data_IF_150902461805
#
_entry.id   IF_150902461805
#
_cell.length_a   1.000
_cell.length_b   1.000
_cell.length_c   1.000
_cell.angle_alpha   90.00
_cell.angle_beta   90.00
_cell.angle_gamma   90.00
#
_symmetry.space_group_name_H-M   'P 1'
#
loop_
_entity.id
_entity.type
_entity.pdbx_description
1 polymer ?
#
# COMPACT_ATOMS: atom_id res chain seq x y z
N UNK A 1 -4.37 20.99 12.44
CA UNK A 1 -5.01 19.13 11.68
C UNK A 1 -4.32 18.55 10.89
N UNK A 2 -4.46 19.34 9.29
CA UNK A 2 -3.64 19.44 8.16
C UNK A 2 -2.14 19.24 7.91
N UNK A 3 -1.52 20.15 8.93
CA UNK A 3 0.04 19.89 8.79
C UNK A 3 0.38 18.62 9.60
N UNK A 4 -0.80 18.10 10.43
CA UNK A 4 0.09 17.12 11.10
C UNK A 4 -0.50 15.69 9.85
N UNK A 5 -1.55 15.60 9.00
CA UNK A 5 -1.81 14.83 7.85
C UNK A 5 -0.93 15.06 7.06
N UNK A 6 -0.28 16.25 6.68
CA UNK A 6 0.98 16.54 5.64
C UNK A 6 2.36 16.07 5.92
N UNK A 7 2.66 15.92 7.22
CA UNK A 7 3.73 15.69 7.90
C UNK A 7 3.78 13.99 7.81
N UNK A 8 2.67 13.41 8.39
CA UNK A 8 2.27 11.47 8.49
C UNK A 8 2.35 11.01 7.15
N UNK A 9 1.77 11.93 6.23
CA UNK A 9 1.45 11.19 4.97
C UNK A 9 2.13 11.99 3.60
N UNK A 10 3.05 12.57 4.04
CA UNK A 10 3.92 13.34 2.65
C UNK A 10 2.82 14.40 1.32
N UNK A 11 3.01 14.90 1.09
CA UNK A 11 2.14 15.62 -0.09
C UNK A 11 1.78 14.65 -0.84
N UNK A 12 0.03 14.20 -0.07
CA UNK A 12 -0.67 13.59 -1.05
C UNK A 12 -0.57 13.78 -2.66
N UNK A 13 0.37 14.40 -3.37
CA UNK A 13 0.36 15.18 -4.45
C UNK A 13 1.79 14.73 -5.30
N UNK A 14 2.82 14.54 -4.45
CA UNK A 14 4.12 14.15 -4.87
C UNK A 14 4.18 12.80 -5.86
N UNK A 15 5.35 12.84 -6.63
CA UNK A 15 5.28 11.89 -7.66
C UNK A 15 5.22 10.88 -6.83
N UNK A 16 6.42 10.34 -5.94
CA UNK A 16 5.80 9.41 -5.07
C UNK A 16 4.79 8.54 -4.55
N UNK A 17 3.84 9.60 -4.13
CA UNK A 17 2.50 9.15 -3.84
C UNK A 17 1.71 8.76 -5.38
N UNK A 18 2.04 9.78 -6.83
CA UNK A 18 1.56 8.93 -7.90
C UNK A 18 2.09 7.67 -8.59
N UNK A 19 3.07 7.33 -8.09
CA UNK A 19 3.66 5.75 -8.29
C UNK A 19 3.26 4.96 -7.69
N UNK A 20 3.00 5.01 -6.46
CA UNK A 20 2.19 4.03 -5.27
C UNK A 20 0.56 3.52 -5.92
N UNK A 21 -0.26 5.37 -6.12
CA UNK A 21 -1.59 5.00 -6.48
C UNK A 21 -1.79 4.09 -7.67
N UNK A 22 -0.79 4.07 -8.75
CA UNK A 22 -1.19 4.11 -10.04
C UNK A 22 -0.15 2.49 -10.31
N UNK A 23 1.03 1.96 -9.51
CA UNK A 23 0.84 0.44 -9.27
C UNK A 23 0.36 -0.31 -8.30
N UNK A 24 -0.53 0.46 -7.46
CA UNK A 24 -1.52 -0.44 -6.76
C UNK A 24 -2.93 -0.70 -7.66
N UNK A 25 -3.32 0.29 -8.67
CA UNK A 25 -4.32 -0.09 -9.02
C UNK A 25 -3.86 -1.24 -10.38
N UNK A 26 -2.83 -0.96 -10.59
CA UNK A 26 -2.02 -1.96 -11.90
C UNK A 26 -2.04 -3.37 -11.32
N UNK A 27 -1.22 -3.28 -10.13
CA UNK A 27 -1.30 -4.71 -9.78
C UNK A 27 -2.62 -5.43 -9.20
N UNK A 28 -3.34 -4.50 -8.80
CA UNK A 28 -4.70 -5.14 -8.59
C UNK A 28 -5.35 -5.49 -9.61
N UNK A 29 -5.05 -4.98 -10.58
CA UNK A 29 -5.98 -5.13 -12.23
C UNK A 29 -5.27 -6.49 -13.31
N UNK A 30 -3.66 -6.42 -12.76
CA UNK A 30 -3.23 -7.09 -14.16
C UNK A 30 -2.15 -8.25 -12.81
N UNK A 31 -2.45 -8.02 -11.86
CA UNK A 31 -1.28 -9.40 -10.75
C UNK A 31 -0.29 -8.73 -10.92
N UNK A 32 0.82 -8.62 -10.14
CA UNK A 32 2.20 -8.15 -9.98
C UNK A 32 3.81 -8.87 -10.17
N UNK A 33 2.95 -10.03 -11.21
CA UNK A 33 3.77 -10.52 -12.29
C UNK A 33 4.56 -9.72 -13.81
N UNK A 34 2.79 -9.02 -13.98
CA UNK A 34 2.34 -8.64 -15.63
C UNK A 34 2.58 -6.73 -15.59
N UNK A 35 3.58 -6.28 -14.02
CA UNK A 35 3.53 -5.21 -13.92
C UNK A 35 4.67 -4.90 -13.97
N UNK A 36 5.70 -3.71 -14.39
CA UNK A 36 6.84 -3.85 -14.61
C UNK A 36 6.92 -2.09 -14.04
N UNK A 37 7.80 -1.44 -13.79
CA UNK A 37 8.09 -0.02 -13.74
C UNK A 37 8.03 -0.05 -14.92
N UNK A 38 8.03 0.15 -16.12
CA UNK A 38 7.90 0.94 -17.03
C UNK A 38 6.58 0.94 -17.34
N UNK A 39 5.76 -0.03 -17.04
CA UNK A 39 4.26 0.14 -17.17
C UNK A 39 3.75 0.81 -15.93
N UNK A 40 4.63 0.85 -15.22
CA UNK A 40 3.87 2.28 -14.20
C UNK A 40 4.69 3.80 -14.41
N UNK A 41 5.27 3.60 -14.79
CA UNK A 41 5.84 4.94 -15.05
C UNK A 41 5.20 5.36 -16.41
N UNK A 42 5.07 4.60 -17.66
CA UNK A 42 4.28 4.84 -18.70
C UNK A 42 2.81 5.52 -18.53
N UNK A 43 2.31 4.69 -17.37
CA UNK A 43 1.14 5.02 -17.02
C UNK A 43 0.24 6.10 -16.80
N UNK A 44 1.73 7.22 -16.14
CA UNK A 44 1.65 8.26 -15.09
C UNK A 44 2.40 9.20 -16.10
N UNK A 45 2.88 8.98 -17.07
CA UNK A 45 3.15 9.87 -18.05
C UNK A 45 4.61 10.76 -17.20
N UNK A 46 5.29 9.86 -16.68
CA UNK A 46 6.66 10.27 -16.12
C UNK A 46 7.80 9.38 -16.67
N UNK A 47 8.99 9.59 -16.69
CA UNK A 47 10.16 9.05 -17.41
C UNK A 47 10.75 7.85 -16.41
N UNK A 48 11.11 7.01 -17.21
CA UNK A 48 11.86 5.65 -16.20
C UNK A 48 12.71 6.35 -15.19
N UNK A 49 13.45 7.18 -15.58
CA UNK A 49 14.20 7.23 -14.71
C UNK A 49 14.08 8.47 -13.32
N UNK A 50 12.26 9.26 -13.63
CA UNK A 50 11.85 9.71 -12.76
C UNK A 50 11.57 8.55 -11.54
N UNK A 51 10.82 7.58 -12.05
CA UNK A 51 10.25 6.62 -11.28
C UNK A 51 11.38 6.21 -10.37
N UNK A 52 12.59 5.76 -11.14
CA UNK A 52 13.68 5.04 -10.34
C UNK A 52 14.38 6.06 -9.46
N UNK A 53 14.71 7.20 -9.70
CA UNK A 53 14.97 8.01 -8.47
C UNK A 53 13.99 7.61 -7.22
N UNK A 54 12.55 7.53 -7.31
CA UNK A 54 12.06 7.71 -6.10
C UNK A 54 11.89 5.74 -5.57
N UNK A 55 11.98 5.12 -6.56
CA UNK A 55 11.68 3.75 -6.09
C UNK A 55 13.06 2.34 -7.11
N UNK A 56 14.11 2.33 -6.95
CA UNK A 56 14.95 1.42 -7.75
C UNK A 56 14.74 0.36 -8.61
N UNK A 57 13.82 -0.35 -7.72
CA UNK A 57 13.50 -1.48 -8.29
C UNK A 57 11.69 -2.04 -7.48
N UNK A 58 11.07 -2.81 -8.90
CA UNK A 58 9.86 -2.76 -8.13
C UNK A 58 9.60 -3.43 -7.14
N UNK A 59 9.98 -3.95 -6.63
CA UNK A 59 10.05 -4.53 -5.07
C UNK A 59 9.91 -3.55 -3.82
N UNK A 60 10.82 -2.60 -4.01
CA UNK A 60 10.58 -1.29 -3.64
C UNK A 60 9.05 -0.47 -3.52
N UNK A 61 8.39 -0.59 -4.59
CA UNK A 61 7.30 -0.44 -4.40
C UNK A 61 6.48 -1.35 -3.88
N UNK A 62 6.58 -2.46 -3.77
CA UNK A 62 5.56 -3.52 -3.23
C UNK A 62 6.04 -3.46 -1.67
N UNK A 63 6.91 -3.31 -1.40
CA UNK A 63 7.48 -2.74 0.02
C UNK A 63 6.76 -1.46 0.57
N UNK A 64 6.74 -0.77 0.22
CA UNK A 64 6.25 0.70 0.23
C UNK A 64 4.53 0.41 0.35
N UNK A 65 4.19 -0.36 -0.62
CA UNK A 65 2.23 -0.57 -0.51
C UNK A 65 2.41 -1.52 0.81
N UNK A 66 2.67 -2.81 0.88
CA UNK A 66 2.96 -3.68 1.81
C UNK A 66 2.85 -2.49 3.68
N UNK A 67 4.28 -1.56 3.41
CA UNK A 67 4.22 -1.00 5.05
C UNK A 67 2.86 0.01 5.18
N UNK A 68 2.50 0.51 3.84
CA UNK A 68 1.55 1.47 3.89
C UNK A 68 0.25 0.96 4.59
N UNK A 69 -0.18 -0.38 4.14
CA UNK A 69 -1.51 -1.51 4.47
C UNK A 69 -1.20 -1.76 5.73
N UNK A 70 -0.08 -2.29 6.19
CA UNK A 70 -0.13 -2.19 7.65
C UNK A 70 -0.08 -1.00 8.47
N UNK A 71 0.20 -0.38 8.63
CA UNK A 71 -0.09 1.13 8.78
C UNK A 71 -1.47 1.27 8.91
N UNK A 72 -1.98 1.12 7.91
CA UNK A 72 -3.43 1.60 7.81
C UNK A 72 -4.53 0.67 9.01
N UNK A 73 -3.93 -0.97 8.64
CA UNK A 73 -4.50 -1.82 9.47
C UNK A 73 -4.42 -1.06 11.01
N UNK A 74 -3.15 -1.04 11.04
CA UNK A 74 -2.37 -0.71 13.15
C UNK A 74 -3.53 0.61 13.22
N UNK A 75 -4.15 1.61 12.53
CA UNK A 75 -5.01 2.66 12.58
C UNK A 75 -6.12 2.08 12.88
N UNK A 76 -6.81 1.49 11.93
CA UNK A 76 -7.85 0.73 12.00
C UNK A 76 -8.65 0.22 13.46
N UNK A 77 -6.99 -0.58 14.01
CA UNK A 77 -7.21 -1.34 15.23
C UNK A 77 -7.10 -0.52 16.46
N UNK A 78 -6.40 0.55 16.21
CA UNK A 78 -6.08 1.15 17.38
C UNK A 78 -7.31 2.17 18.07
N UNK A 79 -8.27 2.22 16.78
CA UNK A 79 -9.68 2.42 17.71
C UNK A 79 -10.39 1.87 18.39
N UNK A 80 -10.47 0.60 18.27
CA UNK A 80 -10.93 -0.12 19.30
C UNK A 80 -10.20 -0.27 20.78
N UNK A 81 -9.12 0.00 20.92
CA UNK A 81 -8.33 0.02 22.36
C UNK A 81 -8.57 1.33 22.51
N UNK A 82 -9.07 2.31 21.99
CA UNK A 82 -9.63 3.84 22.70
C UNK A 82 -11.02 3.98 23.04
N UNK A 83 -11.85 2.86 22.29
CA UNK A 83 -13.23 2.99 22.23
C UNK A 83 -13.87 2.51 23.12
N UNK A 84 -14.93 2.69 23.44
CA UNK A 84 -15.85 1.43 24.36
C UNK A 84 -16.69 0.49 23.36
N UNK A 85 -16.71 -0.34 23.48
CA UNK A 85 -17.60 -1.41 22.84
C UNK A 85 -19.05 -1.08 22.05
N UNK A 86 -18.92 -1.03 20.89
CA UNK A 86 -20.47 -0.68 20.19
C UNK A 86 -20.60 -1.29 18.90
N UNK A 87 -21.97 -1.14 18.79
CA UNK A 87 -22.26 -1.44 17.12
C UNK A 87 -21.47 -0.95 16.14
N UNK A 88 -21.63 0.29 16.32
CA UNK A 88 -21.49 1.39 14.88
C UNK A 88 -19.67 1.00 15.41
N UNK A 89 -19.05 0.77 16.11
CA UNK A 89 -17.72 0.74 16.53
C UNK A 89 -17.35 -0.55 15.61
N UNK A 90 -17.82 -1.79 15.64
CA UNK A 90 -17.68 -3.03 14.86
C UNK A 90 -17.86 -2.28 13.80
N UNK A 91 -19.18 -2.13 13.38
CA UNK A 91 -19.55 -1.81 11.51
C UNK A 91 -17.97 -0.68 11.29
N UNK A 92 -17.66 0.23 11.99
CA UNK A 92 -16.46 1.33 11.15
C UNK A 92 -15.51 0.51 11.14
N UNK A 93 -14.96 -0.46 12.27
CA UNK A 93 -14.20 -1.45 11.84
C UNK A 93 -13.92 -2.40 10.65
N UNK A 94 -14.56 -2.92 10.62
CA UNK A 94 -15.13 -4.00 10.00
C UNK A 94 -15.31 -3.81 8.75
N UNK A 95 -15.78 -2.20 8.36
CA UNK A 95 -15.74 -1.26 6.75
C UNK A 95 -14.73 -0.70 6.75
N UNK A 96 -13.99 -0.80 7.61
CA UNK A 96 -12.43 0.05 7.65
C UNK A 96 -11.33 -1.15 7.23
N UNK A 97 -11.23 -2.47 7.83
CA UNK A 97 -10.26 -3.77 7.19
C UNK A 97 -10.84 -3.85 5.82
N UNK A 98 -12.02 -3.83 5.64
CA UNK A 98 -12.65 -4.87 4.07
C UNK A 98 -12.22 -3.55 2.68
N UNK A 99 -12.44 -2.37 3.38
CA UNK A 99 -11.90 -1.28 2.50
C UNK A 99 -9.96 -1.44 2.30
N UNK A 100 -9.55 -1.23 3.05
CA UNK A 100 -7.83 -1.37 3.24
C UNK A 100 -7.58 -3.25 2.53
N UNK A 101 -8.49 -3.90 3.03
CA UNK A 101 -8.09 -5.34 2.01
C UNK A 101 -8.69 -4.95 0.62
N UNK A 102 -9.25 -5.18 0.11
CA UNK A 102 -10.12 -4.77 -1.01
C UNK A 102 -8.86 -3.48 -2.21
N UNK A 103 -8.83 -2.55 -1.16
CA UNK A 103 -7.90 -1.47 -2.02
C UNK A 103 -6.29 -2.20 -2.41
N UNK A 104 -5.97 -2.84 -1.69
CA UNK A 104 -4.81 -4.08 -1.98
C UNK A 104 -4.72 -5.43 -2.17
N UNK A 105 -6.00 -5.76 -2.48
CA UNK A 105 -6.50 -7.21 -2.82
C UNK A 105 -5.25 -7.87 -3.68
N UNK A 106 -4.19 -7.35 -4.23
CA UNK A 106 -2.82 -8.14 -5.41
C UNK A 106 -2.20 -8.47 -4.31
N UNK A 107 -1.98 -8.23 -2.39
CA UNK A 107 -1.66 -9.17 -1.62
C UNK A 107 -2.13 -10.15 -1.68
N UNK A 108 -3.34 -10.21 -1.42
CA UNK A 108 -4.31 -11.34 -1.16
C UNK A 108 -3.97 -12.70 -2.37
N UNK A 109 -4.05 -12.01 -3.17
CA UNK A 109 -3.83 -12.41 -5.10
C UNK A 109 -2.76 -13.48 -4.79
N UNK A 110 -1.54 -12.37 -4.74
CA UNK A 110 0.03 -12.84 -5.17
C UNK A 110 0.82 -12.93 -3.76
N UNK A 111 0.08 -13.20 -2.65
CA UNK A 111 0.91 -13.19 -1.54
C UNK A 111 1.92 -14.02 -1.54
N UNK A 112 1.86 -15.72 -1.87
CA UNK A 112 2.56 -16.76 -1.70
C UNK A 112 4.44 -16.20 -2.76
N UNK A 113 3.68 -15.55 -3.97
CA UNK A 113 4.86 -15.16 -4.84
C UNK A 113 5.71 -13.94 -3.92
N UNK A 114 4.81 -13.12 -3.46
CA UNK A 114 5.71 -12.04 -2.83
C UNK A 114 6.18 -12.18 -2.01
N UNK A 115 5.61 -13.15 -1.00
CA UNK A 115 6.71 -13.86 0.54
C UNK A 115 7.73 -14.42 -0.61
N UNK A 116 7.98 -15.05 -1.52
CA UNK A 116 9.24 -15.83 -2.09
C UNK A 116 9.67 -14.87 -2.74
N UNK A 117 9.41 -13.60 -3.17
CA UNK A 117 10.52 -12.94 -3.73
C UNK A 117 11.10 -11.71 -2.64
N UNK A 118 10.26 -11.39 -2.05
CA UNK A 118 10.72 -9.85 -0.78
C UNK A 118 10.69 -10.37 0.45
N UNK A 119 12.07 -10.64 0.60
CA UNK A 119 12.92 -10.99 2.58
C UNK A 119 12.03 -10.24 3.25
N UNK A 120 12.07 -8.93 2.97
CA UNK A 120 11.78 -7.75 4.24
C UNK A 120 10.40 -7.99 4.84
N UNK A 121 9.15 -7.97 3.30
CA UNK A 121 8.09 -8.38 3.87
C UNK A 121 7.97 -10.08 4.42
N UNK A 122 8.77 -10.75 4.08
CA UNK A 122 8.78 -12.25 4.78
C UNK A 122 9.24 -12.03 6.22
N UNK A 123 9.79 -11.35 6.28
CA UNK A 123 10.76 -11.26 7.94
C UNK A 123 9.31 -10.86 8.80
N UNK A 124 8.71 -9.61 8.25
CA UNK A 124 7.93 -9.03 8.90
C UNK A 124 6.90 -9.46 8.88
N UNK A 125 6.29 -10.58 8.17
CA UNK A 125 5.21 -11.02 8.44
C UNK A 125 5.19 -12.28 9.34
N UNK A 126 6.60 -12.99 9.71
CA UNK A 126 6.67 -14.46 10.52
C UNK A 126 7.14 -14.16 11.09
N UNK A 127 7.74 -12.68 11.64
CA UNK A 127 7.85 -12.63 12.86
C UNK A 127 6.87 -11.94 14.45
#
# INVERSE_FOLDING_TARGET
MLALIFFIFGPMSGTRYKILRAARLLFNEHGVAKVSQRTISDHIAISPGNLTYHFKKRDDIIEALYFDLVEAMNESFALVEKSEPSFELLYELTRSVNKNLFDNRFFMIDFIQILRSNDKIKKHYVG
#
